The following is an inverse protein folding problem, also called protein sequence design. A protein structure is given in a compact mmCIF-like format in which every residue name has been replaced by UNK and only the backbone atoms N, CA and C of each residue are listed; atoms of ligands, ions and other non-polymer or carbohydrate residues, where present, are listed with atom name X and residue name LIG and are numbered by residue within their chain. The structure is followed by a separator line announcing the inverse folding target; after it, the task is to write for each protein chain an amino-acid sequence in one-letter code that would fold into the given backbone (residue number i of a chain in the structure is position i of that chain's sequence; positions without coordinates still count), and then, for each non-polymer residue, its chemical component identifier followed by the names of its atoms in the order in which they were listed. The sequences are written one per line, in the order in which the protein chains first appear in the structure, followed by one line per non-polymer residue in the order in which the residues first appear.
data_IF_599745746572
#
_entry.id   IF_599745746572
#
_cell.length_a   1.000
_cell.length_b   1.000
_cell.length_c   1.000
_cell.angle_alpha   90.00
_cell.angle_beta   90.00
_cell.angle_gamma   90.00
#
_symmetry.space_group_name_H-M   'P 1'
#
loop_
_entity.id
_entity.type
_entity.pdbx_description
1 polymer ?
#
# COMPACT_ATOMS: atom_id res chain seq x y z
N UNK A 1 7.47 1.79 -15.45
CA UNK A 1 6.07 1.55 -14.87
C UNK A 1 6.18 1.84 -13.76
N UNK A 2 4.54 1.73 -12.95
CA UNK A 2 4.09 2.11 -11.86
C UNK A 2 2.56 1.01 -11.71
N UNK A 3 2.38 0.98 -10.49
CA UNK A 3 1.43 -0.17 -9.74
C UNK A 3 0.41 0.64 -8.98
N UNK A 4 -0.52 0.40 -8.47
CA UNK A 4 -1.42 0.30 -7.79
C UNK A 4 -2.05 -0.50 -7.06
N UNK A 5 -2.06 -0.77 -5.53
CA UNK A 5 -2.31 -2.05 -4.56
C UNK A 5 -3.13 -1.80 -4.09
N UNK A 6 -4.61 -2.58 -3.90
CA UNK A 6 -4.91 -2.22 -2.58
C UNK A 6 -5.04 -3.59 -1.98
N UNK A 7 -4.61 -3.40 -0.75
CA UNK A 7 -4.74 -4.49 0.27
C UNK A 7 -5.68 -4.33 1.42
N UNK A 8 -6.32 -5.37 1.92
CA UNK A 8 -7.23 -5.34 2.79
C UNK A 8 -6.74 -6.06 4.42
N UNK A 9 -6.89 -5.69 5.40
CA UNK A 9 -6.90 -5.51 6.75
C UNK A 9 -7.51 -6.87 6.94
N UNK A 10 -6.89 -8.19 7.47
CA UNK A 10 -7.56 -9.14 8.42
C UNK A 10 -7.11 -8.55 10.08
N UNK A 11 -7.56 -8.08 10.59
CA UNK A 11 -6.80 -7.76 12.19
C UNK A 11 -7.09 -9.40 13.11
N UNK A 12 -7.41 -10.25 13.13
CA UNK A 12 -7.74 -11.22 13.82
C UNK A 12 -6.00 -11.92 13.35
N UNK A 13 -5.63 -11.82 12.33
CA UNK A 13 -4.47 -12.69 11.93
C UNK A 13 -3.38 -11.94 11.51
N UNK A 14 -3.41 -10.49 12.10
CA UNK A 14 -2.74 -9.85 11.41
C UNK A 14 -1.61 -9.31 10.45
N UNK A 15 -2.22 -9.58 9.40
CA UNK A 15 -2.26 -9.47 8.02
C UNK A 15 -3.06 -8.46 6.77
N UNK A 16 -2.13 -8.44 5.96
CA UNK A 16 -2.75 -7.85 5.04
C UNK A 16 -2.76 -8.90 3.42
N UNK A 17 -3.74 -8.82 2.88
CA UNK A 17 -4.54 -9.67 1.98
C UNK A 17 -4.33 -8.40 0.31
N UNK A 18 -3.59 -8.51 -0.55
CA UNK A 18 -3.21 -8.30 -1.79
C UNK A 18 -4.78 -8.42 -2.60
N UNK A 19 -5.98 -8.06 -2.65
CA UNK A 19 -7.18 -8.03 -3.08
C UNK A 19 -7.18 -7.71 -4.77
N UNK A 20 -6.53 -6.33 -5.18
CA UNK A 20 -6.38 -5.70 -6.37
C UNK A 20 -5.21 -5.40 -6.79
N UNK A 21 -4.81 -5.16 -8.06
CA UNK A 21 -3.14 -4.50 -8.55
C UNK A 21 -3.85 -4.20 -10.05
N UNK A 22 -3.24 -2.50 -10.12
CA UNK A 22 -3.43 -1.76 -11.44
C UNK A 22 -1.98 -1.64 -11.88
N UNK A 23 -1.54 -2.07 -12.80
CA UNK A 23 -0.37 -1.83 -13.54
C UNK A 23 -0.40 -1.16 -14.92
N UNK A 24 0.84 -0.16 -14.62
CA UNK A 24 0.90 0.91 -16.10
C UNK A 24 2.18 0.85 -16.94
N UNK A 25 2.13 1.37 -17.89
CA UNK A 25 3.73 0.42 -18.36
C UNK A 25 4.33 -0.81 -18.55
N UNK A 26 5.11 -0.82 -19.25
CA UNK A 26 5.87 -2.23 -20.17
C UNK A 26 6.90 -3.12 -19.01
N UNK A 27 7.30 -2.66 -18.35
CA UNK A 27 8.27 -2.99 -17.50
C UNK A 27 7.80 -3.51 -16.06
N UNK A 28 8.54 -3.66 -14.69
CA UNK A 28 8.39 -3.60 -13.58
C UNK A 28 6.76 -3.80 -13.52
N UNK A 29 6.06 -4.77 -12.78
CA UNK A 29 4.45 -4.89 -12.46
C UNK A 29 4.59 -6.38 -11.19
N UNK A 30 3.53 -5.60 -10.70
CA UNK A 30 2.87 -6.29 -9.52
C UNK A 30 2.60 -7.68 -10.05
N UNK A 31 3.29 -9.44 -10.00
CA UNK A 31 2.60 -9.89 -10.37
C UNK A 31 1.17 -10.82 -9.98
N UNK A 32 0.86 -11.11 -11.06
CA UNK A 32 -0.97 -11.25 -11.08
C UNK A 32 -1.72 -12.67 -10.14
N UNK A 33 -0.72 -13.56 -10.04
CA UNK A 33 -0.31 -14.49 -9.29
C UNK A 33 -0.24 -13.54 -7.31
N UNK A 34 -0.18 -12.72 -7.36
CA UNK A 34 -0.33 -12.29 -5.89
C UNK A 34 -1.23 -11.86 -5.22
N UNK A 35 -2.25 -11.99 -6.44
CA UNK A 35 -3.73 -11.70 -6.58
C UNK A 35 -4.28 -12.53 -5.06
N UNK A 36 -4.71 -12.21 -3.71
CA UNK A 36 -5.24 -12.91 -2.86
C UNK A 36 -4.11 -13.66 -1.96
N UNK A 37 -2.68 -13.27 -2.33
CA UNK A 37 -1.57 -13.45 -1.28
C UNK A 37 -2.11 -13.00 -0.23
N UNK A 38 -1.73 -12.98 1.13
CA UNK A 38 -1.38 -12.55 2.01
C UNK A 38 0.18 -12.10 2.87
N UNK A 39 -0.07 -11.04 3.59
CA UNK A 39 1.24 -11.01 3.56
C UNK A 39 1.01 -10.79 5.17
N UNK A 40 1.58 -10.81 6.31
CA UNK A 40 2.09 -10.59 7.43
C UNK A 40 2.70 -9.04 7.92
N UNK A 41 2.10 -8.19 8.70
CA UNK A 41 2.61 -6.65 8.76
C UNK A 41 3.47 -6.70 9.49
N UNK A 42 4.39 -7.84 10.59
CA UNK A 42 5.62 -8.11 10.77
C UNK A 42 6.60 -8.07 9.79
N UNK A 43 6.26 -8.51 8.40
CA UNK A 43 7.19 -8.25 7.41
C UNK A 43 7.57 -6.89 6.70
N UNK A 44 6.45 -6.34 6.71
CA UNK A 44 6.21 -4.84 6.30
C UNK A 44 6.58 -3.81 7.05
N UNK A 45 7.52 -2.93 7.14
CA UNK A 45 7.54 -1.85 8.56
C UNK A 45 6.61 -1.10 8.34
N UNK A 46 6.73 -0.50 6.56
CA UNK A 46 5.97 0.68 6.17
C UNK A 46 4.41 0.32 6.40
N UNK A 47 3.92 -0.88 6.25
CA UNK A 47 2.46 -0.89 6.39
C UNK A 47 2.36 -0.87 8.02
N UNK A 48 3.15 -1.37 9.21
CA UNK A 48 3.07 -1.35 10.31
C UNK A 48 3.00 0.00 10.57
N UNK A 49 3.70 1.16 10.31
CA UNK A 49 3.91 2.46 10.37
C UNK A 49 2.71 3.30 10.54
N UNK A 50 2.10 2.87 8.75
CA UNK A 50 0.78 3.62 8.43
C UNK A 50 -0.16 2.98 9.38
N UNK A 51 -0.08 1.67 9.65
CA UNK A 51 -1.12 0.78 10.62
C UNK A 51 -1.41 1.35 12.31
N UNK A 52 -0.34 2.20 12.81
CA UNK A 52 -0.02 2.16 14.20
C UNK A 52 -0.11 3.99 14.30
N UNK A 53 0.40 5.05 13.12
CA UNK A 53 -0.20 6.20 12.65
C UNK A 53 -1.61 6.87 12.34
N UNK A 54 -2.13 6.06 11.36
CA UNK A 54 -3.01 6.27 10.73
C UNK A 54 -2.52 7.42 9.62
N UNK A 55 -1.51 7.32 9.49
CA UNK A 55 -0.42 8.43 8.33
C UNK A 55 -0.33 7.88 7.03
N UNK A 56 -0.62 8.58 6.10
CA UNK A 56 0.27 7.86 4.72
C UNK A 56 1.76 8.04 4.63
N UNK A 57 2.14 7.55 4.16
CA UNK A 57 3.72 7.74 3.72
C UNK A 57 4.38 7.09 2.67
N UNK A 58 5.65 8.12 2.77
CA UNK A 58 6.02 8.06 1.27
C UNK A 58 7.82 7.78 1.45
N UNK A 59 7.81 6.55 0.55
CA UNK A 59 9.03 6.33 0.73
C UNK A 59 9.83 6.48 -0.85
N UNK A 60 10.91 7.60 -0.54
CA UNK A 60 11.79 8.59 -1.61
C UNK A 60 12.38 7.39 -2.65
N UNK A 61 13.60 6.67 -1.52
CA UNK A 61 13.66 5.62 -2.59
C UNK A 61 14.33 4.03 -1.79
N UNK A 62 13.33 3.08 -2.25
CA UNK A 62 13.21 1.67 -1.56
C UNK A 62 14.43 0.81 -1.98
N UNK A 63 15.42 1.53 -2.50
CA UNK A 63 16.74 0.64 -2.53
C UNK A 63 18.03 1.21 -1.19
N UNK A 64 17.20 2.47 -0.15
CA UNK A 64 18.09 2.52 0.76
C UNK A 64 17.45 2.84 2.01
N UNK A 65 16.02 3.19 1.74
CA UNK A 65 15.21 3.23 3.06
C UNK A 65 14.53 2.21 3.93
N UNK A 66 15.25 2.44 4.94
CA UNK A 66 14.94 1.62 6.50
C UNK A 66 13.46 1.09 6.57
N UNK A 67 12.81 1.69 6.17
CA UNK A 67 11.09 1.17 5.99
C UNK A 67 10.75 0.34 4.97
N UNK A 68 11.50 0.38 4.11
CA UNK A 68 10.86 -0.82 2.89
C UNK A 68 11.49 -1.66 3.34
N UNK A 69 10.36 -3.18 2.82
CA UNK A 69 11.24 -4.72 3.10
C UNK A 69 11.23 -5.32 1.78
N UNK A 70 12.85 -5.18 1.26
CA UNK A 70 12.52 -5.85 -0.39
C UNK A 70 12.52 -7.28 -0.34
N UNK A 71 11.70 -7.42 -1.05
CA UNK A 71 11.19 -8.55 -1.80
C UNK A 71 11.98 -8.80 -3.42
N UNK A 72 11.93 -10.06 -4.00
CA UNK A 72 13.07 -10.16 -5.22
C UNK A 72 11.79 -10.10 -6.15
N UNK A 73 10.58 -10.45 -5.78
CA UNK A 73 9.22 -9.85 -6.76
C UNK A 73 8.87 -8.43 -7.13
N UNK A 74 9.15 -7.74 -6.11
CA UNK A 74 8.90 -6.49 -6.19
C UNK A 74 10.32 -5.49 -6.01
N UNK A 75 11.25 -6.26 -6.63
CA UNK A 75 12.72 -5.43 -6.84
C UNK A 75 12.66 -4.13 -7.77
N UNK A 76 12.11 -4.51 -8.61
CA UNK A 76 11.66 -3.40 -9.72
C UNK A 76 11.03 -1.46 -8.76
N UNK A 77 10.65 -2.01 -7.71
CA UNK A 77 10.08 -0.78 -6.84
C UNK A 77 11.10 0.45 -6.54
N UNK A 78 10.79 1.52 -7.03
CA UNK A 78 12.40 2.38 -6.76
C UNK A 78 11.75 3.85 -5.88
N UNK A 79 10.34 4.00 -5.81
CA UNK A 79 9.52 4.83 -4.32
C UNK A 79 8.23 4.28 -4.38
N UNK A 80 7.53 4.38 -3.61
CA UNK A 80 6.27 3.87 -3.19
C UNK A 80 5.60 4.95 -2.52
N UNK A 81 4.21 5.17 -2.43
CA UNK A 81 3.40 5.90 -1.34
C UNK A 81 2.23 5.39 -0.93
N UNK A 82 1.96 4.94 -0.18
CA UNK A 82 1.12 4.39 0.88
C UNK A 82 0.36 4.72 1.32
N UNK A 83 -1.34 4.92 1.57
CA UNK A 83 -2.44 5.62 2.60
C UNK A 83 -2.95 4.54 3.78
N UNK A 84 -2.99 4.45 4.41
CA UNK A 84 -4.18 3.44 5.32
C UNK A 84 -5.85 3.58 4.80
N UNK A 85 -6.50 2.85 4.59
CA UNK A 85 -8.26 2.70 4.73
C UNK A 85 -8.10 3.05 5.94
N UNK A 86 -9.11 4.35 6.69
CA UNK A 86 -9.33 4.14 7.83
C UNK A 86 -11.12 4.24 7.90
N UNK A 87 -11.26 3.30 9.09
CA UNK A 87 -12.81 3.21 9.08
C UNK A 87 -13.29 3.30 10.59
N UNK A 88 -14.09 4.11 11.18
CA UNK A 88 -14.21 3.98 12.88
C UNK A 88 -13.34 3.66 13.86
N UNK A 89 -12.05 4.39 13.17
CA UNK A 89 -10.90 4.79 13.90
C UNK A 89 -9.88 3.63 13.76
N UNK A 90 -9.88 2.31 12.60
CA UNK A 90 -9.09 1.81 13.14
C UNK A 90 -8.71 1.60 11.71
N UNK A 91 -7.73 0.68 11.09
CA UNK A 91 -7.07 0.61 9.52
C UNK A 91 -8.25 -0.56 9.07
N UNK A 92 -8.85 -0.32 8.02
CA UNK A 92 -9.17 -1.26 7.70
C UNK A 92 -8.34 -2.37 6.02
N UNK A 93 -7.57 -1.59 5.47
CA UNK A 93 -6.66 -1.75 4.60
C UNK A 93 -5.58 -0.47 3.98
N UNK A 94 -4.78 -1.04 3.41
CA UNK A 94 -3.94 -0.07 2.58
C UNK A 94 -4.04 0.34 1.41
N UNK A 95 -3.89 1.40 0.37
CA UNK A 95 -3.61 1.54 -0.72
C UNK A 95 -2.37 2.20 -1.24
N UNK A 96 -1.46 1.49 -2.16
CA UNK A 96 0.06 1.85 -2.23
C UNK A 96 0.03 2.30 -3.68
N UNK A 97 0.48 3.40 -4.13
CA UNK A 97 1.55 3.56 -5.76
C UNK A 97 2.82 2.95 -5.66
N UNK A 98 3.56 2.29 -6.53
CA UNK A 98 4.59 2.13 -6.74
C UNK A 98 5.08 2.74 -7.82
N UNK A 99 6.61 3.03 -7.75
CA UNK A 99 7.19 3.44 -9.77
C UNK A 99 8.38 2.97 -9.31
N UNK A 100 8.78 2.50 -10.61
CA UNK A 100 10.29 2.16 -10.82
C UNK A 100 11.26 3.31 -11.07
N UNK A 101 10.21 4.44 -10.53
CA UNK A 101 11.41 6.09 -10.54
C UNK A 101 11.59 6.20 -9.13
N UNK A 102 13.03 6.52 -8.68
CA UNK A 102 12.89 7.20 -7.15
C UNK A 102 12.24 8.67 -7.47
N UNK A 103 12.19 8.93 -6.14
CA UNK A 103 11.33 10.02 -5.54
C UNK A 103 9.96 10.14 -6.55
N UNK A 104 9.24 9.68 -7.16
CA UNK A 104 8.01 9.72 -8.04
C UNK A 104 6.74 10.60 -7.07
N UNK A 105 6.82 10.29 -5.77
CA UNK A 105 5.68 10.62 -5.16
C UNK A 105 6.27 11.75 -4.20
N UNK A 106 5.56 13.24 -3.98
CA UNK A 106 5.47 14.21 -3.10
C UNK A 106 4.44 13.80 -1.93
N UNK A 107 4.60 15.04 -1.24
CA UNK A 107 3.45 15.27 -0.32
C UNK A 107 2.08 15.51 -0.60
N UNK A 108 1.53 16.32 -1.98
CA UNK A 108 0.67 16.11 -2.39
C UNK A 108 0.22 15.24 -3.03
N UNK A 109 0.61 14.25 -3.08
CA UNK A 109 0.29 13.23 -4.03
C UNK A 109 -0.22 12.02 -2.31
N UNK A 110 0.67 11.99 -1.52
CA UNK A 110 0.06 11.33 -0.19
C UNK A 110 -1.12 12.09 0.23
N UNK A 111 -1.49 13.41 0.37
CA UNK A 111 -2.36 14.06 0.53
C UNK A 111 -4.04 13.74 -0.60
N UNK A 112 -3.74 13.50 -1.53
CA UNK A 112 -4.59 12.77 -2.51
C UNK A 112 -5.15 11.83 -2.39
N UNK A 113 -4.26 10.42 -2.08
CA UNK A 113 -4.23 9.79 -1.94
C UNK A 113 -4.83 8.99 -0.54
N UNK A 114 -4.90 9.84 0.50
CA UNK A 114 -5.33 9.99 1.71
C UNK A 114 -6.93 10.27 1.42
N UNK A 115 -7.45 11.12 0.94
CA UNK A 115 -8.59 11.58 0.78
C UNK A 115 -9.19 10.54 -0.39
N UNK A 116 -8.46 9.85 -1.64
CA UNK A 116 -9.10 8.05 -1.72
C UNK A 116 -9.17 7.45 -0.97
N UNK A 117 -8.50 6.97 -0.17
CA UNK A 117 -8.64 6.53 1.24
C UNK A 117 -9.91 6.60 2.08
N UNK A 118 -10.32 7.55 1.68
CA UNK A 118 -11.43 8.06 3.15
C UNK A 118 -12.49 7.33 2.23
N UNK A 119 -12.53 7.85 0.71
CA UNK A 119 -14.08 6.99 0.18
C UNK A 119 -14.06 5.79 0.36
N UNK A 120 -13.22 4.77 0.09
CA UNK A 120 -12.80 3.50 0.10
C UNK A 120 -12.85 3.20 1.07
N UNK A 121 -13.26 3.72 2.83
CA UNK A 121 -13.52 3.53 3.88
C UNK A 121 -15.07 2.79 3.48
N UNK A 122 -15.33 4.54 3.35
CA UNK A 122 -17.27 4.40 2.96
C UNK A 122 -17.81 3.34 2.73
N UNK A 123 -16.70 2.76 1.38
CA UNK A 123 -17.34 1.26 0.56
C UNK A 123 -17.58 0.58 1.35
N UNK A 124 -15.94 0.26 2.03
CA UNK A 124 -15.98 -0.82 2.92
C UNK A 124 -16.59 -1.21 3.77
N UNK A 125 -17.14 0.00 4.62
CA UNK A 125 -17.74 0.09 5.82
C UNK A 125 -19.28 -0.35 5.45
N UNK A 126 -19.84 0.20 4.06
CA UNK A 126 -21.22 -0.33 3.59
C UNK A 126 -21.02 -1.65 3.11
N UNK A 127 -20.06 -2.13 2.76
CA UNK A 127 -20.64 -3.76 1.83
C UNK A 127 -20.04 -4.94 3.18
N UNK A 128 -19.52 -4.21 4.46
CA UNK A 128 -19.12 -5.11 5.55
C UNK A 128 -21.24 -5.46 6.35
N UNK A 129 -21.63 -4.52 5.87
CA UNK A 129 -23.36 -4.28 6.74
C UNK A 129 -23.82 -5.26 5.62
#
# INVERSE_FOLDING_TARGET
SDSADIMLLDEAADSAQLVRSANTGAGGRTDPSLIGATFSLNTFRNLRIMQQTLQPMIIGDATSDPNWTHLPEASWIRSSVGAPIVGHGCVLGFITLNSARPHAFTPVHAELLSAFCGQAAIALENARL
#
